data_IF_902531336642
#
_entry.id   IF_902531336642
#
_cell.length_a   1.000
_cell.length_b   1.000
_cell.length_c   1.000
_cell.angle_alpha   90.00
_cell.angle_beta   90.00
_cell.angle_gamma   90.00
#
_symmetry.space_group_name_H-M   'P 1'
#
loop_
_entity.id
_entity.type
_entity.pdbx_description
1 polymer ?
#
# COMPACT_ATOMS: atom_id res chain seq x y z
N UNK A 1 24.41 41.05 -23.65
CA UNK A 1 23.17 40.14 -23.78
C UNK A 1 22.72 39.50 -22.16
N UNK A 2 21.79 40.64 -21.20
CA UNK A 2 21.90 39.72 -19.80
C UNK A 2 20.34 38.69 -19.79
N UNK A 3 20.20 37.07 -19.37
CA UNK A 3 19.22 36.40 -19.67
C UNK A 3 18.16 37.38 -18.87
N UNK A 4 16.89 37.22 -19.35
CA UNK A 4 15.74 38.18 -18.91
C UNK A 4 15.32 36.66 -17.58
N UNK A 5 15.09 37.57 -16.56
CA UNK A 5 14.50 36.97 -15.28
C UNK A 5 12.78 35.86 -15.77
N UNK A 6 13.17 34.44 -15.83
CA UNK A 6 11.70 34.24 -15.83
C UNK A 6 10.66 34.01 -14.74
N UNK A 7 9.62 34.80 -14.81
CA UNK A 7 8.71 35.47 -14.18
C UNK A 7 7.45 34.18 -14.48
N UNK A 8 6.85 33.57 -13.38
CA UNK A 8 5.78 32.87 -13.74
C UNK A 8 5.81 31.70 -14.07
N UNK A 9 7.34 30.96 -14.68
CA UNK A 9 7.34 29.48 -14.98
C UNK A 9 8.05 28.29 -14.17
N UNK A 10 8.02 29.03 -13.19
CA UNK A 10 8.73 28.47 -12.02
C UNK A 10 8.49 26.69 -11.72
N UNK A 11 9.41 25.92 -12.22
CA UNK A 11 9.06 24.53 -11.67
C UNK A 11 9.15 24.05 -10.67
N UNK A 12 8.41 23.76 -9.96
CA UNK A 12 8.32 23.32 -8.35
C UNK A 12 9.29 22.17 -8.41
N UNK A 13 10.42 21.91 -7.69
CA UNK A 13 11.44 20.60 -8.02
C UNK A 13 11.06 19.74 -6.89
N UNK A 14 9.51 20.70 -6.12
CA UNK A 14 10.20 19.43 -4.72
C UNK A 14 8.63 18.57 -4.82
N UNK A 15 8.69 16.94 -4.83
CA UNK A 15 7.66 16.11 -4.96
C UNK A 15 6.74 15.97 -3.40
N UNK A 16 5.64 16.85 -3.35
CA UNK A 16 5.00 16.97 -2.16
C UNK A 16 4.37 15.87 -1.71
N UNK A 17 4.49 14.32 -2.39
CA UNK A 17 4.10 13.05 -2.18
C UNK A 17 5.44 12.49 -1.23
N UNK A 18 6.35 12.81 -1.35
CA UNK A 18 7.04 11.99 -0.82
C UNK A 18 7.68 12.46 0.69
N UNK A 19 7.23 13.32 1.16
CA UNK A 19 7.45 13.76 2.48
C UNK A 19 6.74 13.03 3.29
N UNK A 20 6.78 13.05 4.65
CA UNK A 20 7.31 12.01 5.95
C UNK A 20 5.44 12.57 6.00
N UNK A 21 5.04 13.72 6.74
CA UNK A 21 3.58 14.16 6.85
C UNK A 21 2.41 13.15 5.89
N UNK A 22 2.78 12.49 4.99
CA UNK A 22 1.84 11.85 3.77
C UNK A 22 2.55 10.79 3.10
N UNK A 23 3.61 9.89 4.22
CA UNK A 23 3.85 8.84 3.75
C UNK A 23 2.80 7.95 3.89
N UNK A 24 2.67 6.68 2.83
CA UNK A 24 2.09 5.66 2.84
C UNK A 24 2.72 4.78 3.50
N UNK A 25 1.39 3.40 3.90
CA UNK A 25 2.46 2.20 4.33
C UNK A 25 3.53 1.40 3.42
N UNK A 26 4.57 0.50 3.85
CA UNK A 26 5.85 0.26 3.11
C UNK A 26 4.85 -1.23 3.11
N UNK A 27 5.85 -1.71 1.75
CA UNK A 27 5.37 -3.02 1.55
C UNK A 27 5.58 -4.17 2.69
N UNK A 28 7.11 -4.30 3.35
CA UNK A 28 6.91 -4.97 4.28
C UNK A 28 5.78 -4.85 5.99
N UNK A 29 5.05 -3.47 5.80
CA UNK A 29 3.89 -3.59 6.77
C UNK A 29 2.55 -4.18 6.22
N UNK A 30 2.74 -3.72 5.01
CA UNK A 30 1.62 -4.45 4.67
C UNK A 30 1.70 -6.01 4.42
N UNK A 31 2.66 -6.83 4.25
CA UNK A 31 2.94 -7.98 4.73
C UNK A 31 2.40 -8.41 5.73
N UNK A 32 2.91 -7.40 7.35
CA UNK A 32 2.71 -7.95 8.18
C UNK A 32 0.74 -8.01 8.75
N UNK A 33 -0.10 -7.04 8.29
CA UNK A 33 -0.82 -6.67 8.00
C UNK A 33 -1.79 -7.90 7.06
N UNK A 34 -1.37 -8.15 6.76
CA UNK A 34 -1.66 -10.05 5.61
C UNK A 34 -1.90 -10.68 6.51
N UNK A 35 -0.96 -11.08 7.67
CA UNK A 35 -1.46 -12.09 8.63
C UNK A 35 -2.46 -12.11 9.00
N UNK A 36 -3.06 -13.35 9.28
CA UNK A 36 -4.72 -13.72 9.25
C UNK A 36 -5.12 -12.40 10.57
N UNK A 37 -3.83 -13.18 11.78
CA UNK A 37 -4.58 -12.16 13.37
C UNK A 37 -4.50 -10.83 12.84
N UNK A 38 -4.25 -9.94 11.98
CA UNK A 38 -3.95 -8.77 12.10
C UNK A 38 -5.05 -8.29 10.95
N UNK A 39 -5.13 -9.05 9.79
CA UNK A 39 -6.29 -8.97 8.38
C UNK A 39 -7.33 -8.87 9.38
N UNK A 40 -7.94 -10.01 10.05
CA UNK A 40 -8.92 -9.85 10.98
C UNK A 40 -9.49 -8.76 11.67
N UNK A 41 -8.78 -8.53 12.16
CA UNK A 41 -8.86 -6.94 13.25
C UNK A 41 -9.38 -5.75 12.10
N UNK A 42 -8.34 -5.70 11.19
CA UNK A 42 -8.49 -4.57 9.80
C UNK A 42 -9.52 -4.59 9.28
N UNK A 43 -9.93 -6.07 9.05
CA UNK A 43 -11.30 -5.97 7.96
C UNK A 43 -12.63 -6.14 9.23
N UNK A 44 -12.46 -6.10 9.75
CA UNK A 44 -13.58 -6.08 11.07
C UNK A 44 -13.52 -4.76 12.38
N UNK A 45 -12.92 -3.77 11.54
CA UNK A 45 -12.56 -2.58 12.36
C UNK A 45 -13.83 -1.87 13.29
N UNK A 46 -13.62 -1.23 14.15
CA UNK A 46 -15.02 -0.37 14.97
C UNK A 46 -15.55 1.03 13.91
N UNK A 47 -16.48 0.96 13.94
CA UNK A 47 -17.02 2.23 13.29
C UNK A 47 -16.59 3.61 13.58
N UNK A 48 -15.30 3.77 12.88
CA UNK A 48 -14.78 5.70 13.14
C UNK A 48 -15.31 6.18 12.03
N UNK A 49 -15.76 7.54 13.29
CA UNK A 49 -16.74 8.77 12.04
C UNK A 49 -15.54 9.65 11.63
N UNK A 50 -13.92 9.25 12.34
CA UNK A 50 -13.10 10.45 11.51
C UNK A 50 -12.64 9.61 10.04
N UNK A 51 -12.85 8.79 9.80
CA UNK A 51 -12.30 7.94 8.39
C UNK A 51 -13.76 8.03 7.30
N UNK A 52 -12.87 7.68 6.02
CA UNK A 52 -14.09 7.33 4.89
C UNK A 52 -14.74 6.33 5.29
N UNK A 53 -15.93 6.24 4.88
CA UNK A 53 -17.05 5.10 4.96
C UNK A 53 -16.42 4.57 6.45
N UNK A 54 -17.10 5.06 7.29
CA UNK A 54 -16.92 4.93 8.91
C UNK A 54 -15.33 3.91 8.97
N UNK A 55 -14.58 4.02 8.60
CA UNK A 55 -13.94 2.58 8.27
C UNK A 55 -14.51 0.99 8.10
N UNK A 56 -15.11 1.23 7.98
CA UNK A 56 -16.42 0.06 7.09
C UNK A 56 -15.40 -1.08 5.91
N UNK A 57 -15.21 0.21 5.72
CA UNK A 57 -14.36 -0.22 3.51
C UNK A 57 -13.70 -0.29 3.54
N UNK A 58 -12.25 -1.39 4.15
CA UNK A 58 -11.02 -0.90 3.39
C UNK A 58 -10.62 -2.43 2.74
N UNK A 59 -9.62 -1.42 2.06
CA UNK A 59 -8.45 -2.84 0.99
C UNK A 59 -6.90 -2.70 1.75
N UNK A 60 -6.86 -3.62 2.51
CA UNK A 60 -5.68 -4.62 2.99
C UNK A 60 -4.29 -4.63 2.38
N UNK A 61 -4.68 -4.40 1.25
CA UNK A 61 -2.85 -4.42 0.28
C UNK A 61 -2.83 -2.80 -0.47
N UNK A 62 -3.91 -2.24 -0.43
CA UNK A 62 -3.67 -0.62 -0.80
C UNK A 62 -3.65 -0.20 0.28
N UNK A 63 -3.85 -0.48 1.77
CA UNK A 63 -4.12 0.37 3.13
C UNK A 63 -4.91 1.68 2.50
N UNK A 64 -5.97 1.86 2.25
CA UNK A 64 -6.90 2.45 1.81
C UNK A 64 -8.08 2.23 2.07
N UNK A 65 -8.71 3.33 2.94
CA UNK A 65 -10.46 2.82 2.83
C UNK A 65 -11.08 4.39 1.92
N UNK A 66 -12.36 3.35 1.40
CA UNK A 66 -13.46 3.79 1.06
C UNK A 66 -14.58 4.37 1.00
N UNK A 67 -15.35 4.73 0.69
CA UNK A 67 -16.62 5.36 0.93
C UNK A 67 -18.01 4.17 0.99
N UNK A 68 -18.10 3.21 0.07
CA UNK A 68 -18.76 2.19 -0.33
C UNK A 68 -18.89 1.10 -1.08
N UNK A 69 -18.97 -0.17 -0.49
CA UNK A 69 -18.65 -1.04 -0.82
C UNK A 69 -18.62 -1.33 -2.41
N UNK A 70 -19.66 -0.68 -2.85
CA UNK A 70 -18.80 -0.72 -4.71
C UNK A 70 -18.24 0.22 -5.18
N UNK A 71 -17.23 1.27 -4.26
CA UNK A 71 -16.44 1.74 -4.72
C UNK A 71 -15.08 1.09 -4.53
N UNK A 72 -15.07 -0.17 -3.36
CA UNK A 72 -14.16 -1.08 -3.12
C UNK A 72 -13.91 -2.22 -4.15
N UNK A 73 -15.48 -2.76 -4.26
CA UNK A 73 -15.26 -3.70 -5.72
C UNK A 73 -14.82 -2.95 -7.00
N UNK A 74 -14.77 -1.92 -7.40
CA UNK A 74 -14.36 -0.90 -8.41
C UNK A 74 -12.87 -0.95 -8.53
N UNK A 75 -12.72 -0.62 -7.01
CA UNK A 75 -10.80 -0.56 -6.50
C UNK A 75 -10.43 -1.82 -7.15
N UNK A 76 -11.18 -2.79 -6.95
CA UNK A 76 -9.91 -4.61 -6.95
C UNK A 76 -9.77 -4.70 -8.58
N UNK A 77 -10.82 -4.44 -9.50
CA UNK A 77 -10.85 -4.38 -11.09
C UNK A 77 -9.16 -3.27 -11.66
N UNK A 78 -9.46 -2.13 -10.79
CA UNK A 78 -8.12 -1.31 -11.21
C UNK A 78 -6.37 -2.07 -11.76
N UNK A 79 -6.04 -0.93 -12.68
CA UNK A 79 -4.57 -1.42 -12.56
C UNK A 79 -3.47 -1.14 -11.48
N UNK A 80 -4.36 -0.45 -10.39
CA UNK A 80 -3.44 0.34 -9.20
C UNK A 80 -2.81 -0.73 -8.19
N UNK A 81 -4.38 -1.51 -7.94
CA UNK A 81 -4.86 -2.69 -7.29
C UNK A 81 -3.83 -4.19 -7.68
N UNK A 82 -4.02 -4.34 -8.94
CA UNK A 82 -3.47 -5.41 -9.60
C UNK A 82 -1.40 -5.66 -9.48
N UNK A 83 -1.25 -4.05 -9.32
CA UNK A 83 0.19 -3.85 -9.73
C UNK A 83 0.54 -4.00 -8.10
N UNK A 84 -0.52 -3.87 -6.81
CA UNK A 84 0.32 -3.76 -5.52
C UNK A 84 0.41 -5.86 -5.54
N UNK A 85 -0.85 -5.79 -5.89
CA UNK A 85 -0.63 -7.33 -5.57
C UNK A 85 0.80 -8.05 -5.94
N UNK A 86 1.01 -7.99 -7.55
CA UNK A 86 1.94 -8.31 -8.23
C UNK A 86 3.57 -7.77 -7.28
N UNK A 87 3.49 -6.53 -7.10
CA UNK A 87 4.45 -6.52 -5.65
C UNK A 87 5.06 -6.93 -4.36
N UNK A 88 3.55 -7.58 -4.07
CA UNK A 88 3.22 -8.40 -2.66
C UNK A 88 3.60 -9.70 -2.94
N UNK A 89 3.77 -10.14 -4.18
CA UNK A 89 3.93 -11.54 -4.76
C UNK A 89 5.51 -11.98 -3.85
N UNK A 90 6.13 -10.98 -3.60
CA UNK A 90 7.99 -10.96 -3.65
C UNK A 90 7.75 -10.73 -2.36
N UNK A 91 8.57 -11.74 -1.63
CA UNK A 91 9.00 -11.34 0.45
C UNK A 91 9.80 -10.33 0.27
N UNK A 92 9.22 -9.22 1.23
CA UNK A 92 9.30 -8.41 1.97
C UNK A 92 10.95 -7.74 1.90
N UNK A 93 11.53 -7.05 1.63
CA UNK A 93 12.87 -6.36 1.70
C UNK A 93 13.06 -6.10 3.26
N UNK A 94 14.37 -6.92 3.67
CA UNK A 94 14.36 -6.84 4.98
C UNK A 94 15.65 -5.91 5.30
N UNK A 95 15.79 -5.41 6.58
CA UNK A 95 17.52 -5.03 6.70
C UNK A 95 18.64 -5.99 6.81
N UNK A 96 18.12 -7.81 7.45
CA UNK A 96 18.77 -8.44 7.22
C UNK A 96 19.41 -9.07 5.88
N UNK A 97 18.24 -8.79 4.93
CA UNK A 97 18.72 -8.75 3.26
C UNK A 97 19.93 -8.11 2.93
N UNK A 98 19.82 -6.61 3.24
CA UNK A 98 21.05 -5.61 3.25
C UNK A 98 22.34 -5.71 3.62
N UNK A 99 22.06 -6.51 5.01
CA UNK A 99 23.23 -6.79 5.55
C UNK A 99 23.93 -8.12 4.87
N UNK A 100 23.33 -9.41 5.45
CA UNK A 100 23.92 -10.23 3.97
C UNK A 100 24.65 -9.71 2.63
N UNK A 101 23.62 -9.04 1.60
CA UNK A 101 24.51 -8.48 0.52
C UNK A 101 25.61 -7.56 1.22
N UNK A 102 25.77 -6.98 2.17
CA UNK A 102 26.67 -6.29 2.32
C UNK A 102 28.38 -7.03 2.89
N UNK A 103 27.84 -8.70 3.32
CA UNK A 103 29.21 -9.48 3.19
C UNK A 103 28.44 -9.81 4.94
N UNK A 104 27.78 -9.42 5.94
CA UNK A 104 27.40 -9.93 6.74
C UNK A 104 27.13 -11.45 6.99
N UNK A 105 26.35 -12.12 5.82
CA UNK A 105 25.97 -13.47 5.74
C UNK A 105 26.05 -14.40 4.81
N UNK A 106 25.30 -15.11 4.39
CA UNK A 106 25.18 -15.80 2.92
C UNK A 106 24.44 -15.62 2.41
N UNK A 107 23.88 -15.35 1.02
CA UNK A 107 22.45 -15.29 0.62
C UNK A 107 21.99 -16.09 0.29
N UNK A 108 20.44 -15.75 0.58
CA UNK A 108 19.46 -16.28 0.09
C UNK A 108 18.21 -15.77 -0.83
N UNK A 109 17.77 -16.86 -1.76
CA UNK A 109 16.52 -16.60 -3.18
C UNK A 109 15.12 -15.86 -2.33
N UNK A 110 14.92 -15.08 -2.55
CA UNK A 110 13.60 -14.75 -2.37
C UNK A 110 12.66 -15.18 -2.52
N UNK A 111 11.34 -15.83 -1.80
CA UNK A 111 10.24 -16.26 -1.88
C UNK A 111 9.32 -16.38 -2.85
N UNK A 112 8.75 -16.53 -2.98
CA UNK A 112 7.44 -16.23 -3.99
C UNK A 112 6.07 -16.68 -3.41
N UNK A 113 5.42 -15.58 -3.33
CA UNK A 113 4.01 -15.45 -2.05
C UNK A 113 3.19 -15.48 -2.97
N UNK A 114 1.77 -16.49 -3.07
CA UNK A 114 0.68 -16.43 -3.43
C UNK A 114 0.07 -15.41 -2.77
N UNK A 115 0.18 -14.21 -3.18
CA UNK A 115 -1.29 -13.39 -2.42
C UNK A 115 -2.58 -13.03 -3.85
N UNK A 116 -3.55 -13.97 -2.73
CA UNK A 116 -4.79 -13.49 -3.69
C UNK A 116 -5.78 -12.07 -3.09
N UNK A 117 -6.72 -11.47 -3.62
CA UNK A 117 -7.55 -10.75 -3.22
C UNK A 117 -8.39 -11.18 -1.73
N UNK A 118 -8.80 -10.20 -1.04
CA UNK A 118 -9.66 -10.24 0.05
C UNK A 118 -11.45 -11.13 -0.97
N UNK A 119 -11.82 -11.90 -0.13
CA UNK A 119 -12.58 -12.30 -0.42
C UNK A 119 -14.06 -10.96 0.36
N UNK A 120 -14.61 -10.74 -1.11
CA UNK A 120 -16.02 -9.63 -0.75
C UNK A 120 -16.72 -10.52 -0.17
N UNK A 121 -17.49 -10.69 0.35
CA UNK A 121 -18.88 -11.49 1.30
C UNK A 121 -19.87 -10.33 0.22
N UNK A 122 -20.72 -11.56 -0.59
CA UNK A 122 -21.79 -10.61 -1.46
C UNK A 122 -22.40 -11.61 -0.28
N UNK A 123 -23.61 -10.27 0.47
CA UNK A 123 -24.43 -10.23 0.94
C UNK A 123 -25.89 -11.39 0.36
N UNK A 124 -25.86 -12.72 1.02
CA UNK A 124 -27.21 -13.76 -0.05
C UNK A 124 -28.25 -12.99 0.54
N UNK A 125 -28.82 -12.20 -0.55
CA UNK A 125 -30.32 -11.53 -0.41
C UNK A 125 -30.36 -11.03 -1.97
#
# INVERSE_FOLDING_TARGET
MGKSKQTGNHKNKNIKTLKTKRRKKDLDQIHTDMKPETAAKLLNQEVDYDVTGCAQHYCLHCARYFVDMRSLKEHFKTKVHKKRLKQLREEPYTQAEADRAAGMGSYIPPKMIEVKTQPVEEDMD
#
